data_IF_630744734882
#
_entry.id   IF_630744734882
#
_cell.length_a   1.000
_cell.length_b   1.000
_cell.length_c   1.000
_cell.angle_alpha   90.00
_cell.angle_beta   90.00
_cell.angle_gamma   90.00
#
_symmetry.space_group_name_H-M   'P 1'
#
loop_
_entity.id
_entity.type
_entity.pdbx_description
1 polymer ?
#
# COMPACT_ATOMS: atom_id res chain seq x y z
N UNK A 1 9.09 24.23 -24.83
CA UNK A 1 7.87 24.15 -26.14
C UNK A 1 9.07 25.27 -27.49
N UNK A 2 9.60 25.08 -27.71
CA UNK A 2 10.59 25.52 -29.05
C UNK A 2 9.09 25.11 -30.19
N UNK A 3 8.29 26.34 -30.69
CA UNK A 3 7.89 26.83 -31.69
C UNK A 3 8.20 26.30 -33.19
N UNK A 4 8.05 25.93 -33.79
CA UNK A 4 8.15 25.12 -34.65
C UNK A 4 8.08 26.38 -35.66
N UNK A 5 8.43 27.69 -36.43
CA UNK A 5 8.23 28.27 -37.33
C UNK A 5 8.02 27.30 -38.35
N UNK A 6 6.99 27.82 -38.89
CA UNK A 6 6.62 26.95 -40.03
C UNK A 6 7.66 27.85 -41.29
N UNK A 7 8.20 26.45 -41.92
CA UNK A 7 9.20 26.77 -42.68
C UNK A 7 8.48 26.78 -44.00
N UNK A 8 7.97 28.41 -44.37
CA UNK A 8 8.00 28.81 -45.95
C UNK A 8 8.68 27.75 -47.08
N UNK A 9 7.86 26.87 -47.42
CA UNK A 9 8.85 26.11 -48.41
C UNK A 9 8.83 27.21 -49.15
N UNK A 10 10.62 27.33 -50.08
CA UNK A 10 10.60 28.46 -50.27
C UNK A 10 10.75 27.74 -51.99
N UNK A 11 9.48 27.73 -53.08
CA UNK A 11 9.36 27.74 -54.24
C UNK A 11 10.10 29.04 -55.15
N UNK A 12 11.43 27.89 -55.93
CA UNK A 12 12.27 28.32 -56.81
C UNK A 12 11.55 29.21 -57.71
N UNK A 13 12.01 30.13 -58.05
CA UNK A 13 11.22 30.90 -59.52
C UNK A 13 10.93 30.36 -61.28
N UNK A 14 12.16 29.60 -61.14
CA UNK A 14 12.23 28.56 -62.25
C UNK A 14 11.26 27.63 -62.29
N UNK A 15 10.72 26.65 -61.48
CA UNK A 15 9.41 25.96 -60.80
C UNK A 15 8.12 26.58 -61.22
N UNK A 16 7.73 27.91 -61.63
CA UNK A 16 6.58 28.35 -61.61
C UNK A 16 6.31 28.24 -63.50
N UNK A 17 4.72 27.78 -63.72
CA UNK A 17 4.36 28.20 -64.79
C UNK A 17 4.06 29.19 -65.47
N UNK A 18 4.77 29.57 -66.58
CA UNK A 18 4.51 30.75 -67.74
C UNK A 18 2.79 30.74 -67.92
N UNK A 19 2.05 29.73 -67.90
CA UNK A 19 0.93 30.33 -68.07
C UNK A 19 -0.22 30.19 -67.52
N UNK A 20 -1.08 31.22 -67.84
CA UNK A 20 -2.22 31.31 -66.23
C UNK A 20 -3.25 30.36 -66.44
N UNK A 21 -3.17 29.03 -67.13
CA UNK A 21 -3.80 27.76 -67.17
C UNK A 21 -3.04 26.96 -66.32
N UNK A 22 -1.90 26.71 -66.62
CA UNK A 22 -0.98 25.57 -66.08
C UNK A 22 -0.91 25.93 -64.37
N UNK A 23 -0.72 27.45 -64.18
CA UNK A 23 -0.67 28.39 -62.59
C UNK A 23 -1.64 27.59 -62.04
N UNK A 24 -2.97 27.28 -62.47
CA UNK A 24 -4.45 26.81 -61.28
C UNK A 24 -4.08 25.51 -61.12
N UNK A 25 -3.53 24.51 -62.16
CA UNK A 25 -3.01 23.30 -61.86
C UNK A 25 -2.23 23.24 -60.56
N UNK A 26 -1.16 23.51 -61.20
CA UNK A 26 0.02 23.91 -60.50
C UNK A 26 0.06 23.98 -58.61
N UNK A 27 -0.62 25.14 -58.45
CA UNK A 27 -1.46 25.37 -57.56
C UNK A 27 -2.16 23.93 -56.81
N UNK A 28 -2.93 23.81 -57.43
CA UNK A 28 -3.95 22.27 -56.96
C UNK A 28 -2.83 21.36 -56.65
N UNK A 29 -1.97 20.85 -57.09
CA UNK A 29 -1.26 20.14 -57.16
C UNK A 29 -0.09 20.10 -55.88
N UNK A 30 0.37 21.03 -55.66
CA UNK A 30 1.05 21.95 -54.62
C UNK A 30 0.37 21.68 -53.57
N UNK A 31 -1.02 22.26 -53.44
CA UNK A 31 -1.78 22.22 -52.14
C UNK A 31 -2.22 20.75 -51.69
N UNK A 32 -1.89 20.31 -52.59
CA UNK A 32 -2.74 18.53 -52.25
C UNK A 32 -1.26 18.05 -51.61
N UNK A 33 -0.60 18.10 -52.29
CA UNK A 33 1.60 17.80 -52.45
C UNK A 33 1.61 18.19 -50.20
N UNK A 34 0.91 19.60 -50.06
CA UNK A 34 1.42 20.00 -48.72
C UNK A 34 0.29 19.17 -47.99
N UNK A 35 -1.01 19.15 -47.98
CA UNK A 35 -2.14 18.08 -47.14
C UNK A 35 -1.46 16.98 -46.66
N UNK A 36 -1.41 15.99 -48.00
CA UNK A 36 -0.52 14.73 -47.89
C UNK A 36 0.71 15.16 -47.02
N UNK A 37 1.43 15.97 -46.81
CA UNK A 37 2.84 15.79 -45.97
C UNK A 37 2.43 16.41 -44.55
N UNK A 38 1.24 17.36 -44.42
CA UNK A 38 0.46 17.73 -43.08
C UNK A 38 -0.37 16.47 -42.38
N UNK A 39 -0.64 15.35 -43.19
CA UNK A 39 -1.38 14.41 -42.62
C UNK A 39 -0.40 13.08 -42.34
N UNK A 40 0.73 13.31 -42.99
CA UNK A 40 1.62 12.53 -42.68
C UNK A 40 2.32 12.76 -41.31
N UNK A 41 2.85 13.65 -41.32
CA UNK A 41 3.20 14.47 -40.03
C UNK A 41 2.06 14.43 -38.84
N UNK A 42 1.14 14.58 -39.09
CA UNK A 42 -0.19 13.89 -38.09
C UNK A 42 -0.13 12.75 -37.42
N UNK A 43 -0.11 12.03 -38.56
CA UNK A 43 0.05 10.56 -38.14
C UNK A 43 1.18 9.48 -37.95
N UNK A 44 2.19 10.58 -37.80
CA UNK A 44 3.89 10.19 -36.87
C UNK A 44 3.89 10.54 -35.45
N UNK A 45 2.56 12.02 -35.72
CA UNK A 45 2.52 12.23 -33.90
C UNK A 45 1.58 11.91 -33.65
N UNK A 46 0.80 10.89 -33.85
CA UNK A 46 -0.34 10.28 -32.79
C UNK A 46 0.30 8.86 -32.99
N UNK A 47 0.89 8.14 -33.64
CA UNK A 47 1.32 7.14 -33.52
C UNK A 47 2.45 7.10 -32.42
N UNK A 48 3.39 8.25 -32.19
CA UNK A 48 4.16 8.36 -31.15
C UNK A 48 3.52 8.49 -29.67
N UNK A 49 2.61 8.85 -29.49
CA UNK A 49 1.99 9.66 -28.49
C UNK A 49 1.30 8.23 -28.05
N UNK A 50 0.67 7.38 -29.19
CA UNK A 50 0.06 6.60 -29.02
C UNK A 50 1.30 4.72 -28.23
N UNK A 51 2.18 4.70 -29.11
CA UNK A 51 3.42 4.15 -28.11
C UNK A 51 3.90 4.72 -26.80
N UNK A 52 3.76 5.94 -26.70
CA UNK A 52 4.12 6.11 -25.34
C UNK A 52 3.33 5.37 -24.31
N UNK A 53 1.95 6.13 -24.61
CA UNK A 53 0.86 5.65 -23.80
C UNK A 53 0.50 4.08 -23.51
N UNK A 54 1.20 3.02 -24.22
CA UNK A 54 1.25 1.91 -24.18
C UNK A 54 2.73 1.47 -23.81
N UNK A 55 3.63 2.05 -23.75
CA UNK A 55 4.89 1.71 -22.92
C UNK A 55 4.17 2.05 -21.38
N UNK A 56 3.36 3.34 -20.99
CA UNK A 56 2.93 3.43 -19.81
C UNK A 56 2.08 2.81 -19.53
N UNK A 57 1.36 2.20 -20.03
CA UNK A 57 0.36 1.29 -19.65
C UNK A 57 1.20 0.14 -19.39
N UNK A 58 1.57 -0.66 -20.22
CA UNK A 58 2.78 -2.07 -19.82
C UNK A 58 3.79 -1.79 -18.81
N UNK A 59 4.23 -0.82 -18.33
CA UNK A 59 4.62 -0.66 -17.49
C UNK A 59 4.10 -0.59 -15.93
N UNK A 60 3.30 0.16 -15.75
CA UNK A 60 1.94 0.51 -14.90
C UNK A 60 1.79 -1.02 -14.82
N UNK A 61 1.60 -1.68 -15.84
CA UNK A 61 0.98 -3.60 -15.52
C UNK A 61 2.11 -4.54 -14.68
N UNK A 62 3.56 -3.79 -15.68
CA UNK A 62 4.76 -4.69 -15.13
C UNK A 62 4.42 -4.50 -13.53
N UNK A 63 4.98 -2.73 -12.99
CA UNK A 63 4.81 -2.63 -11.47
C UNK A 63 3.64 -3.05 -10.45
N UNK A 64 2.47 -2.95 -11.02
CA UNK A 64 0.77 -3.54 -10.05
C UNK A 64 0.93 -5.25 -10.14
N UNK A 65 2.08 -6.18 -10.97
CA UNK A 65 2.43 -7.30 -10.79
C UNK A 65 3.51 -7.82 -10.46
N UNK A 66 4.13 -6.95 -10.26
CA UNK A 66 5.43 -7.33 -8.75
C UNK A 66 5.00 -6.90 -7.76
N UNK A 67 4.23 -5.85 -7.48
CA UNK A 67 3.73 -5.25 -5.97
C UNK A 67 2.67 -6.71 -5.45
N UNK A 68 1.81 -7.35 -6.15
CA UNK A 68 0.98 -8.12 -6.11
C UNK A 68 2.09 -10.17 -5.12
N UNK A 69 3.00 -9.84 -4.40
CA UNK A 69 3.09 -10.61 -3.74
C UNK A 69 2.46 -10.56 -2.61
N UNK A 70 1.42 -11.79 -2.54
CA UNK A 70 0.74 -11.89 -1.39
C UNK A 70 0.97 -12.09 -0.09
N UNK A 71 0.90 -11.09 0.33
CA UNK A 71 1.33 -10.58 1.55
C UNK A 71 1.11 -11.77 2.60
N UNK A 72 1.34 -13.43 3.02
CA UNK A 72 1.21 -13.86 3.96
C UNK A 72 1.00 -13.69 4.81
N UNK A 73 0.06 -13.66 5.77
CA UNK A 73 -0.56 -12.93 7.39
C UNK A 73 -0.67 -14.46 8.08
N UNK A 74 0.03 -14.29 8.84
CA UNK A 74 0.13 -15.02 10.53
C UNK A 74 -1.10 -14.71 11.37
N UNK A 75 -1.81 -15.79 11.78
CA UNK A 75 -2.54 -15.55 13.16
C UNK A 75 -2.24 -16.74 13.61
N UNK A 76 -1.83 -16.31 15.14
CA UNK A 76 -1.65 -17.19 16.73
C UNK A 76 -2.76 -17.46 17.36
N UNK A 77 -3.40 -18.29 17.52
CA UNK A 77 -4.54 -18.55 19.03
C UNK A 77 -4.07 -19.01 20.25
N UNK A 78 -4.36 -18.68 21.60
CA UNK A 78 -4.41 -18.30 22.44
C UNK A 78 -4.98 -18.74 23.98
N UNK A 79 -5.16 -19.68 25.15
CA UNK A 79 -5.75 -19.24 25.25
C UNK A 79 -5.24 -18.54 26.92
N UNK A 80 -6.29 -17.53 27.34
CA UNK A 80 -5.75 -16.46 28.30
C UNK A 80 -5.31 -17.32 29.60
N UNK A 81 -5.97 -18.63 29.65
CA UNK A 81 -5.59 -19.66 31.42
C UNK A 81 -4.65 -20.10 31.40
N UNK A 82 -3.52 -20.23 30.45
CA UNK A 82 -1.81 -20.07 30.19
C UNK A 82 -1.58 -18.70 31.40
N UNK A 83 -1.79 -17.54 31.96
CA UNK A 83 -1.30 -16.84 32.89
C UNK A 83 -1.90 -17.46 34.06
N UNK A 84 -3.17 -18.22 33.88
CA UNK A 84 -3.46 -18.84 35.60
C UNK A 84 -2.37 -19.82 36.25
N UNK A 85 -1.69 -20.69 35.82
CA UNK A 85 -0.24 -21.19 35.87
C UNK A 85 0.89 -20.74 37.08
N UNK A 86 0.99 -19.16 36.88
CA UNK A 86 1.47 -18.40 37.06
C UNK A 86 1.70 -17.95 38.18
N UNK A 87 2.63 -18.00 39.22
CA UNK A 87 2.31 -17.50 40.72
C UNK A 87 1.84 -16.43 41.49
N UNK A 88 3.35 -15.30 40.63
CA UNK A 88 3.26 -14.04 40.59
C UNK A 88 3.18 -13.11 39.55
N UNK A 89 2.31 -11.85 40.09
CA UNK A 89 1.77 -10.98 38.58
C UNK A 89 3.71 -10.65 37.58
N UNK A 90 4.94 -10.30 38.24
CA UNK A 90 6.12 -10.54 38.03
C UNK A 90 6.11 -11.67 36.81
N UNK A 91 5.73 -13.24 37.25
CA UNK A 91 5.74 -14.43 36.00
C UNK A 91 4.55 -14.60 35.31
N UNK A 92 3.60 -13.60 35.17
CA UNK A 92 2.24 -13.89 34.76
C UNK A 92 2.78 -12.58 33.40
N UNK A 93 3.75 -11.54 33.60
CA UNK A 93 4.10 -10.63 32.92
C UNK A 93 5.07 -10.73 31.79
N UNK A 94 6.04 -11.76 32.89
CA UNK A 94 7.07 -12.22 31.91
C UNK A 94 6.76 -13.33 30.70
N UNK A 95 5.66 -14.26 31.26
CA UNK A 95 5.77 -15.36 30.05
C UNK A 95 4.31 -14.75 29.04
N UNK A 96 3.77 -13.44 29.66
CA UNK A 96 2.99 -12.98 28.34
C UNK A 96 3.88 -12.34 27.48
N UNK A 97 5.59 -11.71 28.26
CA UNK A 97 6.55 -11.23 27.42
C UNK A 97 7.20 -12.05 26.47
N UNK A 98 7.20 -13.18 27.26
CA UNK A 98 7.86 -14.27 26.46
C UNK A 98 7.11 -14.41 25.45
N UNK A 99 5.70 -14.59 25.43
CA UNK A 99 4.95 -15.06 23.66
C UNK A 99 4.66 -14.27 22.81
N UNK A 100 5.19 -12.18 23.66
CA UNK A 100 5.07 -11.22 22.70
C UNK A 100 6.49 -11.60 21.99
N UNK A 101 7.47 -11.88 22.43
CA UNK A 101 8.69 -12.30 21.67
C UNK A 101 8.93 -12.94 20.70
N UNK A 102 8.01 -13.61 21.14
CA UNK A 102 8.02 -15.12 20.06
C UNK A 102 7.52 -14.82 18.96
N UNK A 103 6.19 -14.06 19.47
CA UNK A 103 5.17 -13.48 18.18
C UNK A 103 6.31 -12.36 17.02
N UNK A 104 6.79 -11.49 17.63
CA UNK A 104 7.79 -10.44 17.26
C UNK A 104 8.66 -11.32 15.94
N UNK A 105 9.52 -12.34 16.55
CA UNK A 105 10.44 -12.96 15.94
C UNK A 105 10.06 -13.90 14.48
N UNK A 106 8.61 -13.84 14.42
CA UNK A 106 8.10 -14.73 13.85
C UNK A 106 7.28 -14.00 12.70
N UNK A 107 7.69 -12.60 13.29
CA UNK A 107 6.30 -11.71 12.30
C UNK A 107 4.72 -12.02 12.35
N UNK A 108 4.55 -12.33 13.28
CA UNK A 108 3.02 -12.73 13.42
C UNK A 108 2.13 -11.51 13.32
N UNK A 109 0.95 -11.43 12.60
CA UNK A 109 -0.01 -10.08 12.52
C UNK A 109 -0.58 -9.80 13.75
N UNK A 110 -1.59 -11.49 14.20
CA UNK A 110 -2.93 -11.60 14.59
C UNK A 110 -2.58 -12.53 16.27
N UNK A 111 -2.66 -12.41 17.16
CA UNK A 111 -3.01 -13.20 18.30
C UNK A 111 -4.23 -12.55 18.82
N UNK A 112 -5.22 -14.11 18.98
CA UNK A 112 -6.27 -14.08 18.82
C UNK A 112 -6.72 -14.82 20.47
N UNK A 113 -6.88 -13.98 21.80
CA UNK A 113 -6.87 -14.88 22.83
C UNK A 113 -8.62 -15.54 22.93
N UNK A 114 -8.51 -16.33 22.83
CA UNK A 114 -9.85 -17.22 23.15
C UNK A 114 -10.32 -17.66 24.82
N UNK A 115 -11.63 -17.58 25.22
CA UNK A 115 -11.63 -18.27 26.91
C UNK A 115 -12.18 -19.58 26.83
N UNK A 116 -11.41 -20.32 27.53
CA UNK A 116 -11.53 -21.74 27.30
C UNK A 116 -12.13 -22.14 28.74
N UNK A 117 -12.83 -21.50 29.72
CA UNK A 117 -13.72 -21.56 30.92
C UNK A 117 -15.08 -21.96 30.66
N UNK A 118 -15.83 -21.37 29.38
CA UNK A 118 -17.21 -21.66 29.47
C UNK A 118 -17.88 -20.97 29.97
N UNK A 119 -17.39 -19.80 30.84
CA UNK A 119 -17.68 -18.70 32.24
C UNK A 119 -18.65 -17.74 31.18
N UNK A 120 -19.90 -17.61 31.26
CA UNK A 120 -20.81 -16.30 30.66
C UNK A 120 -20.71 -15.11 31.11
N UNK A 121 -19.57 -14.91 32.31
CA UNK A 121 -19.42 -14.01 33.34
C UNK A 121 -18.74 -12.64 32.31
N UNK A 122 -19.30 -11.92 31.23
CA UNK A 122 -18.59 -11.00 30.23
C UNK A 122 -18.38 -9.93 30.49
N UNK A 123 -17.84 -9.61 31.98
CA UNK A 123 -17.11 -8.69 32.92
C UNK A 123 -16.04 -8.55 32.20
N UNK A 124 -15.47 -7.37 31.87
CA UNK A 124 -14.29 -6.72 31.53
C UNK A 124 -13.59 -6.05 32.52
N UNK A 125 -14.43 -6.12 33.90
CA UNK A 125 -13.47 -5.71 34.85
C UNK A 125 -13.05 -7.01 36.27
N UNK A 126 -12.16 -7.69 36.38
CA UNK A 126 -11.82 -8.35 37.48
C UNK A 126 -10.28 -8.36 37.78
N UNK A 127 -10.02 -7.80 38.90
CA UNK A 127 -8.70 -7.57 39.18
C UNK A 127 -8.00 -9.42 39.53
N UNK A 128 -6.85 -9.42 39.11
CA UNK A 128 -6.08 -10.79 39.53
C UNK A 128 -6.22 -11.11 41.47
N UNK A 129 -6.56 -12.10 41.54
CA UNK A 129 -7.09 -12.08 43.25
C UNK A 129 -6.43 -13.66 43.96
N UNK A 130 -5.22 -13.61 43.19
CA UNK A 130 -4.28 -15.41 43.67
C UNK A 130 -4.04 -15.91 42.59
N UNK A 131 -3.42 -17.07 43.01
CA UNK A 131 -3.57 -18.52 42.08
C UNK A 131 -5.05 -19.39 42.70
N UNK A 132 -5.48 -20.27 41.53
CA UNK A 132 -6.07 -20.60 41.53
C UNK A 132 -8.02 -20.36 41.78
N UNK A 133 -7.85 -18.47 42.07
CA UNK A 133 -9.11 -17.83 41.39
C UNK A 133 -9.35 -17.49 40.62
N UNK A 134 -10.53 -17.06 39.88
CA UNK A 134 -10.95 -16.87 38.61
C UNK A 134 -10.36 -15.32 38.45
N UNK A 135 -9.31 -15.13 37.68
CA UNK A 135 -9.16 -13.74 37.10
C UNK A 135 -9.72 -13.76 35.96
N UNK A 136 -9.39 -12.29 35.30
CA UNK A 136 -9.88 -12.07 33.84
C UNK A 136 -8.60 -12.57 32.76
N UNK A 137 -7.73 -13.49 33.16
CA UNK A 137 -6.86 -14.06 32.76
C UNK A 137 -6.57 -13.67 30.89
N UNK A 138 -7.64 -13.74 30.69
CA UNK A 138 -7.83 -13.03 28.92
C UNK A 138 -7.32 -12.09 28.71
N UNK A 139 -8.28 -10.81 29.86
CA UNK A 139 -8.09 -9.59 29.56
C UNK A 139 -6.74 -8.68 30.04
N UNK A 140 -6.07 -9.41 31.10
CA UNK A 140 -4.92 -9.28 31.52
C UNK A 140 -3.73 -9.53 30.44
N UNK A 141 -3.82 -10.51 30.03
CA UNK A 141 -3.20 -10.97 28.46
C UNK A 141 -2.83 -10.18 27.20
N UNK A 142 -4.35 -9.93 26.78
CA UNK A 142 -4.57 -9.07 26.01
C UNK A 142 -4.06 -7.67 25.92
N UNK A 143 -4.17 -7.42 27.35
CA UNK A 143 -3.98 -5.75 27.85
C UNK A 143 -2.23 -5.80 27.45
N UNK A 144 -1.24 -6.67 28.20
CA UNK A 144 0.04 -7.01 28.16
C UNK A 144 0.86 -6.89 26.73
N UNK A 145 0.06 -7.70 26.34
CA UNK A 145 0.40 -8.00 24.28
C UNK A 145 0.06 -6.37 23.95
N UNK A 146 -1.13 -6.04 24.15
CA UNK A 146 -0.96 -4.85 23.95
C UNK A 146 -0.07 -3.89 23.81
N UNK A 147 0.41 -3.52 25.23
CA UNK A 147 1.56 -2.50 25.84
C UNK A 147 2.64 -2.91 25.02
N UNK A 148 2.66 -3.86 24.77
CA UNK A 148 4.19 -4.76 24.50
C UNK A 148 4.49 -4.03 22.86
N UNK A 149 3.50 -4.54 22.19
CA UNK A 149 2.72 -4.01 20.43
C UNK A 149 3.19 -2.23 20.40
N UNK A 150 2.51 -1.84 21.46
CA UNK A 150 2.38 -0.13 21.60
C UNK A 150 3.51 0.24 21.45
N UNK A 151 4.18 0.95 20.56
CA UNK A 151 5.68 2.00 20.38
C UNK A 151 5.55 2.75 21.91
N UNK A 152 6.68 3.20 22.69
CA UNK A 152 7.40 3.42 24.13
C UNK A 152 6.86 4.80 23.91
N UNK A 153 7.05 5.54 23.06
CA UNK A 153 6.68 7.24 23.06
C UNK A 153 5.35 7.29 23.04
N UNK A 154 4.08 6.35 22.57
CA UNK A 154 2.40 6.20 22.57
C UNK A 154 2.75 6.03 24.23
N UNK A 155 2.81 4.78 24.56
CA UNK A 155 2.21 4.01 25.95
C UNK A 155 1.65 4.87 26.60
N UNK A 156 2.71 6.29 27.13
CA UNK A 156 1.56 6.88 28.32
C UNK A 156 0.28 7.82 28.08
N UNK A 157 0.34 7.69 26.81
CA UNK A 157 -1.12 8.38 26.23
C UNK A 157 -2.36 7.31 25.98
N UNK A 158 -1.63 5.88 25.43
CA UNK A 158 -2.67 5.09 25.41
C UNK A 158 -3.10 4.04 26.56
N UNK A 159 -2.52 3.73 27.48
CA UNK A 159 -2.54 3.05 28.59
C UNK A 159 -2.38 3.86 29.84
N UNK A 160 -3.68 4.15 30.58
CA UNK A 160 -3.66 4.68 31.81
C UNK A 160 -2.97 3.67 32.69
N UNK A 161 -2.21 4.04 34.10
CA UNK A 161 -1.44 2.98 34.90
C UNK A 161 -2.25 2.21 35.67
N UNK A 162 -2.59 1.11 34.87
CA UNK A 162 -3.58 -0.24 35.51
C UNK A 162 -2.76 -1.45 36.61
N UNK A 163 -2.77 -1.72 37.65
CA UNK A 163 -2.23 -2.90 38.22
C UNK A 163 -2.08 -3.80 37.34
N UNK A 164 -2.47 -4.48 36.52
CA UNK A 164 -2.18 -5.36 35.67
C UNK A 164 -0.64 -5.09 34.56
N UNK A 165 -0.53 -3.69 34.26
CA UNK A 165 0.86 -3.20 33.83
C UNK A 165 1.92 -3.06 34.63
N UNK A 166 1.80 -2.95 35.61
CA UNK A 166 2.86 -2.32 36.93
C UNK A 166 3.74 -3.20 36.45
N UNK A 167 4.29 -4.54 36.47
CA UNK A 167 5.39 -4.96 35.66
C UNK A 167 5.90 -5.17 34.08
N UNK A 168 4.87 -4.46 33.71
CA UNK A 168 5.20 -4.55 31.79
C UNK A 168 6.11 -4.03 31.51
#
# INVERSE_FOLDING_TARGET
MQQDRGEKRNYDKADMPQNPKEWKKWKKEKKAETRKWKEQRLIQKLEKVQAQKQEEEENSKKVQQETSKVQQTLSIALPGSILDNAQSPELRTYLAGQIARAAVIFNVNEIIIFDETGSLDRSVEGDYQGVGKKGHANVQMARILQYLECPQYLRKSFFPQHKDLQYA
#
